data_IF_725528226484
#
_entry.id   IF_725528226484
#
_cell.length_a   1.000
_cell.length_b   1.000
_cell.length_c   1.000
_cell.angle_alpha   90.00
_cell.angle_beta   90.00
_cell.angle_gamma   90.00
#
_symmetry.space_group_name_H-M   'P 1'
#
loop_
_entity.id
_entity.type
_entity.pdbx_description
1 polymer ?
#
# COMPACT_ATOMS: atom_id res chain seq x y z
N UNK A 1 -20.34 23.32 -1.97
CA UNK A 1 -19.76 22.31 -3.20
C UNK A 1 -18.33 21.87 -2.08
N UNK A 2 -18.29 20.10 -1.66
CA UNK A 2 -17.30 19.67 -1.22
C UNK A 2 -16.21 19.15 -2.28
N UNK A 3 -15.02 19.52 -1.97
CA UNK A 3 -14.09 18.96 -2.60
C UNK A 3 -13.73 17.86 -2.55
N UNK A 4 -13.98 16.40 -3.61
CA UNK A 4 -13.47 14.95 -3.04
C UNK A 4 -11.97 15.43 -3.48
N UNK A 5 -11.80 14.71 -2.40
CA UNK A 5 -10.02 14.14 -2.97
C UNK A 5 -9.94 13.10 -2.44
N UNK A 6 -8.83 12.39 -3.58
CA UNK A 6 -8.69 11.01 -3.28
C UNK A 6 -7.06 11.53 -3.25
N UNK A 7 -6.34 10.38 -2.63
CA UNK A 7 -4.96 10.14 -2.14
C UNK A 7 -4.30 8.43 -2.92
N UNK A 8 -3.69 8.91 -4.03
CA UNK A 8 -2.91 7.71 -4.50
C UNK A 8 -1.58 7.36 -4.11
N UNK A 9 -1.36 6.39 -3.50
CA UNK A 9 0.09 6.52 -3.03
C UNK A 9 0.92 5.13 -3.82
N UNK A 10 2.24 5.02 -3.90
CA UNK A 10 3.17 4.01 -4.40
C UNK A 10 3.90 3.80 -3.29
N UNK A 11 4.03 2.82 -2.61
CA UNK A 11 5.29 2.24 -2.32
C UNK A 11 5.06 2.59 -0.42
N UNK A 12 4.08 3.06 -0.04
CA UNK A 12 3.62 3.84 1.01
C UNK A 12 3.97 2.88 2.73
N UNK A 13 5.05 3.42 3.38
CA UNK A 13 4.76 2.45 4.60
C UNK A 13 3.73 2.30 5.10
N UNK A 14 3.62 2.12 6.62
CA UNK A 14 2.46 1.85 7.19
C UNK A 14 2.87 3.74 8.28
N UNK A 15 1.29 3.98 8.58
CA UNK A 15 2.10 5.03 8.94
C UNK A 15 1.02 5.69 10.22
N UNK A 16 0.00 4.66 10.80
CA UNK A 16 -1.23 4.81 11.51
C UNK A 16 -0.88 3.13 12.53
N UNK A 17 -0.96 3.74 14.00
CA UNK A 17 -1.21 2.83 14.88
C UNK A 17 -2.58 1.66 14.52
N UNK A 18 -2.48 0.46 15.68
CA UNK A 18 -4.08 -0.46 14.72
C UNK A 18 -5.17 0.30 15.20
N UNK A 19 -5.46 0.98 16.20
CA UNK A 19 -6.81 1.34 16.68
C UNK A 19 -7.22 2.88 15.75
N UNK A 20 -5.99 3.35 15.38
CA UNK A 20 -5.79 4.62 14.89
C UNK A 20 -6.37 4.52 13.28
N UNK A 21 -5.76 3.65 12.72
CA UNK A 21 -6.01 2.95 11.52
C UNK A 21 -7.16 2.56 10.95
N UNK A 22 -8.05 1.55 11.75
CA UNK A 22 -9.46 0.88 12.09
C UNK A 22 -10.40 1.80 11.98
N UNK A 23 -9.65 3.06 12.82
CA UNK A 23 -10.90 4.55 13.37
C UNK A 23 -11.00 4.87 11.78
N UNK A 24 -9.87 5.38 11.10
CA UNK A 24 -10.19 5.85 9.91
C UNK A 24 -9.99 5.06 8.74
N UNK A 25 -9.82 3.66 8.50
CA UNK A 25 -10.10 2.81 7.39
C UNK A 25 -11.48 3.22 6.68
N UNK A 26 -11.37 3.46 5.29
CA UNK A 26 -12.50 3.83 4.74
C UNK A 26 -13.33 4.89 4.80
N UNK A 27 -12.85 5.71 5.87
CA UNK A 27 -13.50 7.27 5.86
C UNK A 27 -12.89 8.32 4.84
N UNK A 28 -11.79 8.07 4.11
CA UNK A 28 -11.18 8.78 3.20
C UNK A 28 -11.01 7.87 2.14
N UNK A 29 -11.50 8.44 0.63
CA UNK A 29 -10.66 7.44 -0.46
C UNK A 29 -9.42 7.58 -0.69
N UNK A 30 -8.86 6.61 -0.33
CA UNK A 30 -7.39 6.45 -0.39
C UNK A 30 -7.22 4.87 -1.53
N UNK A 31 -6.46 5.09 -2.43
CA UNK A 31 -5.52 4.01 -3.24
C UNK A 31 -4.59 3.90 -2.72
N UNK A 32 -3.94 2.68 -2.10
CA UNK A 32 -2.20 2.49 -1.97
C UNK A 32 -2.19 1.13 -2.95
N UNK A 33 -1.21 1.63 -3.86
CA UNK A 33 -0.54 0.65 -4.85
C UNK A 33 1.12 0.28 -4.21
N UNK A 34 1.02 -1.44 -4.12
CA UNK A 34 1.78 -2.05 -3.08
C UNK A 34 2.59 -3.23 -4.23
N UNK A 35 3.69 -3.16 -4.05
CA UNK A 35 4.56 -4.23 -4.80
C UNK A 35 5.31 -5.37 -4.01
N UNK A 36 5.38 -6.49 -4.28
CA UNK A 36 5.46 -7.71 -3.07
C UNK A 36 6.81 -7.62 -3.36
N UNK A 37 7.45 -7.28 -4.27
CA UNK A 37 8.91 -7.37 -3.67
C UNK A 37 9.48 -5.91 -2.92
N UNK A 38 8.44 -5.17 -2.50
CA UNK A 38 9.10 -3.47 -2.38
C UNK A 38 8.66 -3.89 -0.45
N UNK A 39 10.34 -3.91 0.06
CA UNK A 39 9.65 -3.70 1.74
C UNK A 39 9.62 -2.35 2.72
N UNK A 40 9.58 -1.71 1.87
CA UNK A 40 9.22 -0.06 1.97
C UNK A 40 7.44 -0.50 2.88
N UNK A 41 6.73 -1.12 1.82
CA UNK A 41 5.60 -1.09 2.40
C UNK A 41 5.08 -2.36 3.30
N UNK A 42 5.90 -2.92 4.21
CA UNK A 42 5.89 -3.47 5.08
C UNK A 42 6.70 -3.01 6.55
N UNK A 43 6.72 -1.57 6.13
CA UNK A 43 7.68 -1.17 7.62
C UNK A 43 6.29 -0.06 8.03
N UNK A 44 6.53 0.19 9.49
CA UNK A 44 7.44 -0.57 10.26
C UNK A 44 6.56 -2.31 10.49
N UNK A 45 7.66 -3.07 10.58
CA UNK A 45 7.27 -4.42 10.51
C UNK A 45 6.91 -5.25 11.54
N UNK A 46 5.56 -3.99 12.55
CA UNK A 46 5.07 -4.29 13.93
C UNK A 46 3.88 -4.74 13.75
N UNK A 47 3.11 -5.54 14.31
CA UNK A 47 1.41 -5.59 14.38
C UNK A 47 1.02 -4.20 14.70
N UNK A 48 1.36 -3.33 15.07
CA UNK A 48 1.38 -2.67 15.87
C UNK A 48 0.52 -1.29 15.01
N UNK A 49 0.91 -1.54 13.60
CA UNK A 49 0.73 -0.54 12.70
C UNK A 49 0.03 -1.53 11.49
N UNK A 50 -0.70 -0.59 10.75
CA UNK A 50 -1.42 -0.89 9.61
C UNK A 50 -1.99 0.02 8.47
N UNK A 51 -1.91 -0.56 7.30
CA UNK A 51 -2.19 0.33 6.18
C UNK A 51 -4.03 1.09 6.27
N UNK A 52 -4.42 1.66 5.86
CA UNK A 52 -5.78 2.49 5.71
C UNK A 52 -5.68 2.61 4.08
N UNK A 53 -7.09 2.77 4.05
CA UNK A 53 -7.79 2.64 2.77
C UNK A 53 -7.97 1.29 1.44
N UNK A 54 -7.57 1.10 0.41
CA UNK A 54 -8.02 -0.05 -0.87
C UNK A 54 -6.36 0.25 -1.27
N UNK A 55 -6.52 -1.53 -0.83
CA UNK A 55 -5.18 -1.59 -1.68
C UNK A 55 -4.75 -2.56 -2.61
N UNK A 56 -3.93 -1.93 -3.75
CA UNK A 56 -3.81 -2.97 -5.14
C UNK A 56 -2.46 -2.96 -4.88
N UNK A 57 -2.25 -4.71 -4.88
CA UNK A 57 -0.90 -5.16 -4.70
C UNK A 57 -0.54 -5.42 -5.84
N UNK A 58 0.92 -5.29 -6.09
CA UNK A 58 1.40 -5.93 -7.56
C UNK A 58 2.38 -7.05 -7.13
N UNK A 59 1.80 -8.21 -8.45
CA UNK A 59 2.61 -9.34 -8.08
C UNK A 59 2.48 -10.15 -6.19
N UNK A 60 1.55 -9.91 -5.96
CA UNK A 60 1.16 -10.38 -5.01
C UNK A 60 0.06 -11.72 -4.32
N UNK A 61 0.32 -12.88 -4.23
CA UNK A 61 -0.97 -13.98 -3.71
C UNK A 61 -1.84 -12.67 -2.63
N UNK A 62 -1.59 -11.96 -1.89
CA UNK A 62 -2.67 -11.13 -0.98
C UNK A 62 -3.51 -10.37 -1.24
N UNK A 63 -4.49 -10.57 -0.67
CA UNK A 63 -5.38 -8.63 -1.67
C UNK A 63 -5.75 -8.42 -0.43
N UNK A 64 -4.91 -8.64 0.91
CA UNK A 64 -5.83 -7.64 1.97
C UNK A 64 -5.10 -6.45 2.47
N UNK A 65 -5.81 -5.96 3.50
CA UNK A 65 -5.39 -4.54 3.94
C UNK A 65 -3.99 -4.24 4.07
N UNK A 66 -3.32 -5.56 4.39
CA UNK A 66 -1.61 -5.21 4.62
C UNK A 66 -1.36 -6.52 3.97
N UNK A 67 0.31 -6.24 3.76
CA UNK A 67 0.86 -7.46 2.92
C UNK A 67 1.60 -7.86 3.95
N UNK A 68 1.97 -9.69 4.18
CA UNK A 68 2.59 -9.73 4.99
C UNK A 68 4.54 -9.92 4.77
N UNK A 69 4.43 -9.72 3.24
CA UNK A 69 5.85 -9.56 2.42
C UNK A 69 6.51 -8.64 2.94
N UNK A 70 7.91 -9.35 3.13
CA UNK A 70 9.00 -8.45 3.30
C UNK A 70 9.61 -7.60 2.06
N UNK A 71 9.51 -8.34 0.78
CA UNK A 71 10.41 -7.49 -0.36
C UNK A 71 12.20 -6.81 0.19
N UNK A 72 12.50 -6.36 -0.85
CA UNK A 72 14.19 -6.00 -0.99
C UNK A 72 13.62 -4.32 -1.40
N UNK A 73 14.32 -3.24 -0.41
CA UNK A 73 14.43 -1.77 -0.95
C UNK A 73 15.12 -1.86 -2.00
N UNK A 74 15.94 -2.28 -3.10
CA UNK A 74 16.29 -2.20 -4.43
C UNK A 74 14.66 -1.79 -5.62
N UNK A 75 13.60 -2.64 -4.87
CA UNK A 75 12.61 -2.34 -5.60
C UNK A 75 11.29 -1.28 -4.98
N UNK A 76 12.37 -0.51 -3.94
CA UNK A 76 11.54 0.47 -3.49
C UNK A 76 11.67 2.02 -4.80
N UNK A 77 11.28 1.69 -5.71
CA UNK A 77 11.64 2.84 -7.15
C UNK A 77 10.14 2.58 -7.93
N UNK A 78 10.22 3.65 -8.43
CA UNK A 78 8.87 4.12 -9.56
C UNK A 78 8.62 2.68 -10.72
N UNK A 79 10.06 2.91 -11.05
CA UNK A 79 10.24 1.99 -12.20
C UNK A 79 9.86 0.34 -12.24
N UNK A 80 9.79 0.22 -10.94
CA UNK A 80 9.50 -1.39 -10.64
C UNK A 80 7.86 -1.08 -11.14
N UNK A 81 6.96 -0.08 -10.08
CA UNK A 81 5.92 -0.06 -9.85
C UNK A 81 5.03 0.02 -10.98
N UNK A 82 5.73 1.21 -11.77
CA UNK A 82 5.44 0.97 -13.82
C UNK A 82 5.40 -0.22 -14.23
N UNK A 83 6.54 -0.91 -14.31
CA UNK A 83 6.90 -2.18 -14.74
C UNK A 83 5.32 -3.04 -14.85
N UNK A 84 5.29 -3.77 -13.29
CA UNK A 84 4.37 -4.66 -13.14
C UNK A 84 2.68 -3.92 -13.20
N UNK A 85 2.47 -2.31 -13.20
CA UNK A 85 1.46 -1.84 -13.61
C UNK A 85 1.16 -2.10 -15.12
N UNK A 86 1.84 -1.82 -16.01
CA UNK A 86 2.04 -2.63 -17.72
C UNK A 86 1.81 -3.52 -17.90
N UNK A 87 2.31 -4.80 -16.97
CA UNK A 87 2.40 -6.15 -16.99
C UNK A 87 1.18 -6.71 -16.65
N UNK A 88 0.26 -6.00 -16.10
CA UNK A 88 -0.86 -6.27 -15.10
C UNK A 88 -2.04 -6.05 -15.91
N UNK A 89 -1.93 -5.03 -17.04
CA UNK A 89 -2.87 -4.08 -17.49
C UNK A 89 -2.73 -4.15 -18.91
N UNK A 90 -1.96 -4.98 -19.50
CA UNK A 90 -1.48 -5.07 -21.41
C UNK A 90 -1.94 -6.68 -21.45
#
# INVERSE_FOLDING_TARGET
MYVDVSLITFGAPRVLELDTSDKFHGRFSQIRIMHNGDYVTSVPSSTRFRHVGRVVCLECSESERDSSTTGHVLNHRMRTYRRSLFARFS
#
